data_IF_405170979474
#
_entry.id   IF_405170979474
#
_cell.length_a   1.000
_cell.length_b   1.000
_cell.length_c   1.000
_cell.angle_alpha   90.00
_cell.angle_beta   90.00
_cell.angle_gamma   90.00
#
_symmetry.space_group_name_H-M   'P 1'
#
loop_
_entity.id
_entity.type
_entity.pdbx_description
1 polymer ?
#
# COMPACT_ATOMS: atom_id res chain seq x y z
N UNK A 1 -17.47 1.12 9.07
CA UNK A 1 -17.68 0.33 7.87
C UNK A 1 -15.75 -0.26 7.47
N UNK A 2 -16.06 -1.26 6.85
CA UNK A 2 -14.75 -1.62 6.42
C UNK A 2 -15.22 -2.17 4.87
N UNK A 3 -13.99 -1.42 3.66
CA UNK A 3 -14.55 -1.95 2.34
C UNK A 3 -12.73 -1.96 1.84
N UNK A 4 -12.95 -2.96 0.54
CA UNK A 4 -12.22 -3.78 0.34
C UNK A 4 -12.46 -3.55 -1.72
N UNK A 5 -11.49 -3.00 -2.21
CA UNK A 5 -11.08 -3.03 -3.69
C UNK A 5 -10.49 -3.35 -4.49
N UNK A 6 -10.24 -4.06 -5.87
CA UNK A 6 -9.10 -4.37 -6.48
C UNK A 6 -8.64 -3.08 -7.22
N UNK A 7 -7.48 -2.49 -6.73
CA UNK A 7 -6.64 -1.70 -7.73
C UNK A 7 -6.36 -2.06 -8.58
N UNK A 8 -5.65 -1.22 -9.32
CA UNK A 8 -4.55 -1.53 -10.77
C UNK A 8 -3.04 -2.28 -9.72
N UNK A 9 -2.28 -2.13 -9.08
CA UNK A 9 -1.76 -2.43 -7.51
C UNK A 9 -2.03 -3.55 -6.87
N UNK A 10 -3.29 -4.39 -7.19
CA UNK A 10 -3.54 -4.95 -5.84
C UNK A 10 -4.66 -4.28 -5.29
N UNK A 11 -4.91 -4.83 -3.68
CA UNK A 11 -5.99 -4.44 -2.58
C UNK A 11 -6.16 -2.75 -2.29
N UNK A 12 -7.09 -2.23 -2.06
CA UNK A 12 -6.87 -1.03 -1.63
C UNK A 12 -8.23 -1.31 -0.57
N UNK A 13 -7.86 -1.06 0.92
CA UNK A 13 -8.55 -1.03 1.82
C UNK A 13 -8.99 0.50 2.55
N UNK A 14 -10.51 0.46 2.63
CA UNK A 14 -11.28 1.72 3.30
C UNK A 14 -11.58 1.66 4.68
N UNK A 15 -11.30 1.72 5.57
CA UNK A 15 -11.53 1.42 7.08
C UNK A 15 -12.16 3.59 7.86
N UNK A 16 -13.71 2.90 8.09
CA UNK A 16 -14.02 4.46 8.13
C UNK A 16 -15.15 3.79 10.04
N UNK A 17 -14.53 4.67 10.68
CA UNK A 17 -15.20 4.77 12.37
C UNK A 17 -15.77 6.35 12.12
N UNK A 18 -17.17 6.02 12.92
CA UNK A 18 -18.16 7.28 12.86
C UNK A 18 -18.16 7.17 14.06
N UNK A 19 -18.88 8.53 14.84
CA UNK A 19 -19.03 9.05 16.07
C UNK A 19 -20.56 8.82 16.40
N UNK A 20 -21.31 8.93 17.12
CA UNK A 20 -22.59 8.93 17.34
C UNK A 20 -23.59 9.83 16.70
N UNK A 21 -22.89 11.26 15.87
CA UNK A 21 -23.41 12.01 15.33
C UNK A 21 -23.60 11.51 13.65
N UNK A 22 -22.97 10.03 13.27
CA UNK A 22 -22.28 9.57 12.10
C UNK A 22 -21.00 10.61 11.08
N UNK A 23 -20.47 11.51 12.13
CA UNK A 23 -19.06 12.27 11.31
C UNK A 23 -17.85 11.09 11.47
N UNK A 24 -16.92 11.06 10.50
CA UNK A 24 -15.79 10.21 10.58
C UNK A 24 -14.86 10.62 11.91
N UNK A 25 -14.89 9.93 12.76
CA UNK A 25 -14.03 9.83 14.27
C UNK A 25 -12.66 9.29 13.75
N UNK A 26 -12.56 8.45 12.56
CA UNK A 26 -11.30 7.83 12.28
C UNK A 26 -11.26 7.37 10.43
N UNK A 27 -10.29 7.63 9.61
CA UNK A 27 -10.77 7.25 8.51
C UNK A 27 -9.49 6.59 8.24
N UNK A 28 -9.19 5.24 7.70
CA UNK A 28 -7.76 4.62 7.31
C UNK A 28 -8.00 4.25 5.81
N UNK A 29 -6.77 4.42 4.77
CA UNK A 29 -7.02 4.16 3.42
C UNK A 29 -5.55 3.05 3.76
N UNK A 30 -5.76 1.94 3.24
CA UNK A 30 -4.55 1.32 3.24
C UNK A 30 -4.36 0.98 1.15
N UNK A 31 -3.78 1.43 1.09
CA UNK A 31 -2.89 1.33 -0.66
C UNK A 31 -1.97 -0.47 -0.25
N UNK A 32 -1.70 -0.98 -1.53
CA UNK A 32 -1.17 -2.21 -1.62
C UNK A 32 0.01 -1.86 -1.32
N UNK A 33 0.76 -0.74 -1.96
CA UNK A 33 2.08 -0.38 -1.32
C UNK A 33 2.42 -0.12 0.00
N UNK A 34 1.53 -0.69 0.93
CA UNK A 34 1.72 -0.39 2.59
C UNK A 34 2.51 -1.80 3.07
N UNK A 35 1.61 -2.86 2.36
CA UNK A 35 1.79 -4.50 2.66
C UNK A 35 2.83 -4.64 1.57
N UNK A 36 3.32 -4.47 0.29
CA UNK A 36 3.90 -4.79 -0.42
C UNK A 36 5.58 -4.30 -0.87
N UNK A 37 5.57 -3.31 0.55
CA UNK A 37 7.07 -2.63 0.22
C UNK A 37 8.10 -3.51 0.61
N UNK A 38 8.01 -4.26 1.67
CA UNK A 38 8.49 -5.59 1.94
C UNK A 38 9.09 -6.82 1.02
N UNK A 39 8.24 -6.86 -0.10
CA UNK A 39 8.42 -7.82 -1.17
C UNK A 39 9.35 -7.17 -1.84
N UNK A 40 9.67 -5.62 -2.02
CA UNK A 40 10.89 -5.27 -2.86
C UNK A 40 12.13 -5.18 -2.23
N UNK A 41 12.15 -5.44 -0.74
CA UNK A 41 13.66 -5.51 0.04
C UNK A 41 13.86 -7.11 0.02
N UNK A 42 13.05 -8.00 -0.15
CA UNK A 42 13.00 -9.34 -0.39
C UNK A 42 14.18 -9.85 -1.33
N UNK A 43 13.37 -8.77 -2.75
CA UNK A 43 13.55 -9.35 -3.77
C UNK A 43 14.97 -8.41 -4.53
N UNK A 44 15.36 -7.89 -3.89
CA UNK A 44 16.78 -6.87 -3.91
C UNK A 44 18.03 -7.99 -3.03
N UNK A 45 17.45 -8.74 -2.09
CA UNK A 45 18.39 -9.50 -1.89
C UNK A 45 19.32 -10.55 -2.78
N UNK A 46 20.51 -10.28 -2.10
CA UNK A 46 21.71 -10.82 -3.33
C UNK A 46 21.99 -10.15 -4.32
N UNK A 47 21.07 -9.28 -4.75
CA UNK A 47 21.19 -8.64 -6.18
C UNK A 47 22.16 -7.68 -6.45
N UNK A 48 22.59 -7.21 -7.50
CA UNK A 48 23.48 -5.66 -8.01
C UNK A 48 22.94 -4.99 -7.74
N UNK A 49 23.14 -3.61 -7.35
CA UNK A 49 23.00 -2.21 -6.95
C UNK A 49 21.95 -1.71 -8.37
N UNK A 50 22.59 -2.12 -9.33
CA UNK A 50 22.05 -2.03 -11.02
C UNK A 50 20.65 -2.53 -10.87
N UNK A 51 20.20 -3.58 -10.06
CA UNK A 51 19.00 -4.03 -10.29
C UNK A 51 18.00 -3.39 -9.40
N UNK A 52 18.58 -2.43 -8.41
CA UNK A 52 17.29 -1.59 -8.01
C UNK A 52 15.95 -1.02 -8.45
N UNK A 53 16.33 -0.03 -10.12
CA UNK A 53 14.92 0.20 -10.76
C UNK A 53 14.26 -0.86 -11.36
N UNK A 54 15.02 -1.87 -11.68
CA UNK A 54 14.07 -2.86 -12.27
C UNK A 54 13.46 -3.36 -10.99
N UNK A 55 13.72 -3.86 -10.41
CA UNK A 55 12.67 -4.61 -8.99
C UNK A 55 11.71 -3.40 -8.85
N UNK A 56 12.17 -2.45 -7.93
CA UNK A 56 11.25 -1.03 -8.00
C UNK A 56 10.06 -0.50 -8.98
N UNK A 57 10.44 -0.69 -9.94
CA UNK A 57 9.34 -0.46 -11.00
C UNK A 57 8.44 -1.97 -11.24
N UNK A 58 8.65 -3.15 -11.44
CA UNK A 58 8.23 -4.41 -11.12
C UNK A 58 7.02 -4.35 -10.05
N UNK A 59 7.20 -3.76 -9.00
CA UNK A 59 6.06 -3.90 -7.98
C UNK A 59 5.32 -2.70 -7.82
N UNK A 60 5.92 -1.97 -8.63
CA UNK A 60 5.23 -0.23 -9.12
C UNK A 60 4.99 0.32 -7.77
N UNK A 61 5.12 0.42 -6.97
CA UNK A 61 4.95 0.49 -4.92
C UNK A 61 4.87 2.36 -5.54
N UNK A 62 3.78 2.64 -4.81
CA UNK A 62 3.76 3.96 -4.25
C UNK A 62 4.53 4.81 -2.77
N UNK A 63 5.57 5.70 -2.88
CA UNK A 63 5.54 6.09 -1.68
C UNK A 63 4.01 6.47 -1.14
N UNK A 64 3.73 7.66 -1.75
CA UNK A 64 2.28 8.37 -0.66
C UNK A 64 1.43 6.97 -0.60
N UNK A 65 1.54 6.52 -1.15
CA UNK A 65 0.38 4.90 -0.97
C UNK A 65 0.93 4.14 0.39
N UNK A 66 2.24 4.23 0.77
CA UNK A 66 3.02 3.65 1.88
C UNK A 66 2.62 4.04 3.39
N UNK A 67 2.58 5.50 2.96
CA UNK A 67 2.44 6.51 4.10
C UNK A 67 0.99 7.05 4.04
N UNK A 68 0.24 6.68 3.21
CA UNK A 68 -1.58 6.95 4.00
C UNK A 68 -1.73 5.75 5.08
#
# INVERSE_FOLDING_TARGET
>A
VVSLVEGWRGEICHVAFTDGQGRFARYKIVDPSFHNWFGLAMALRDQQISDFPLCNKSFNLSYCGHDL
#
